data_IF_363794695605
#
_entry.id   IF_363794695605
#
_cell.length_a   1.000
_cell.length_b   1.000
_cell.length_c   1.000
_cell.angle_alpha   90.00
_cell.angle_beta   90.00
_cell.angle_gamma   90.00
#
_symmetry.space_group_name_H-M   'P 1'
#
loop_
_entity.id
_entity.type
_entity.pdbx_description
1 polymer ?
#
# COMPACT_ATOMS: atom_id res chain seq x y z
N UNK A 1 10.38 10.74 -4.28
CA UNK A 1 9.94 9.97 -2.71
C UNK A 1 8.44 10.83 -2.05
N UNK A 2 8.54 11.83 -2.34
CA UNK A 2 7.34 13.21 -1.77
C UNK A 2 6.22 12.55 -2.25
N UNK A 3 5.94 12.34 -3.93
CA UNK A 3 4.92 12.01 -4.42
C UNK A 3 4.24 10.32 -4.08
N UNK A 4 5.63 9.55 -3.84
CA UNK A 4 5.01 8.15 -3.56
C UNK A 4 4.41 8.21 -1.82
N UNK A 5 5.02 8.97 -1.44
CA UNK A 5 4.40 9.20 0.20
C UNK A 5 3.36 9.95 0.52
N UNK A 6 3.17 11.04 -0.38
CA UNK A 6 1.85 11.19 -0.91
C UNK A 6 0.34 10.15 -0.69
N UNK A 7 0.95 9.58 -2.13
CA UNK A 7 -0.06 8.56 -2.53
C UNK A 7 -0.05 6.85 -1.72
N UNK A 8 0.81 6.64 -0.82
CA UNK A 8 1.07 6.09 -0.14
C UNK A 8 -0.08 6.12 1.27
N UNK A 9 -0.29 7.97 1.61
CA UNK A 9 -1.22 8.20 2.87
C UNK A 9 -2.72 8.07 2.79
N UNK A 10 -2.95 8.00 1.16
CA UNK A 10 -4.67 8.18 0.57
C UNK A 10 -4.66 6.68 0.48
N UNK A 11 -4.11 6.19 -0.05
CA UNK A 11 -4.08 4.17 -0.18
C UNK A 11 -4.02 3.45 1.29
N UNK A 12 -3.82 4.27 2.46
CA UNK A 12 -3.72 4.05 3.47
C UNK A 12 -4.92 4.52 4.28
N UNK A 13 -5.42 5.19 3.68
CA UNK A 13 -6.63 5.39 4.27
C UNK A 13 -8.31 4.80 3.44
N UNK A 14 -8.03 4.81 2.32
CA UNK A 14 -8.82 3.89 1.72
C UNK A 14 -8.88 2.49 2.11
N UNK A 15 -7.76 1.92 2.31
CA UNK A 15 -7.39 0.64 2.93
C UNK A 15 -8.68 0.97 4.34
N UNK A 16 -7.93 1.79 4.95
CA UNK A 16 -8.77 1.51 6.06
C UNK A 16 -10.66 1.42 6.24
N UNK A 17 -10.82 2.69 5.54
CA UNK A 17 -12.28 2.80 4.92
C UNK A 17 -12.93 1.58 4.40
N UNK A 18 -12.16 0.71 3.17
CA UNK A 18 -12.61 -0.18 2.50
C UNK A 18 -12.57 -1.61 3.67
N UNK A 19 -12.49 -1.47 4.86
CA UNK A 19 -11.76 -3.12 6.03
C UNK A 19 -12.60 -2.21 7.37
N UNK A 20 -13.34 -0.82 7.14
CA UNK A 20 -13.91 -0.41 8.89
C UNK A 20 -15.53 -1.68 8.87
N UNK A 21 -15.76 -2.27 8.66
CA UNK A 21 -16.80 -3.60 8.96
C UNK A 21 -16.45 -3.83 10.68
N UNK A 22 -17.80 -3.46 11.30
CA UNK A 22 -17.53 -3.92 13.04
C UNK A 22 -17.86 -5.70 12.90
N UNK A 23 -17.38 -6.42 13.62
CA UNK A 23 -17.67 -7.29 15.24
C UNK A 23 -17.44 -8.84 14.10
N UNK A 24 -17.47 -9.20 13.60
CA UNK A 24 -16.98 -10.48 13.27
C UNK A 24 -15.32 -10.77 12.46
N UNK A 25 -15.02 -11.44 13.83
CA UNK A 25 -13.47 -11.57 14.12
C UNK A 25 -12.86 -11.44 12.51
N UNK A 26 -11.60 -10.79 12.75
CA UNK A 26 -10.49 -10.24 11.49
C UNK A 26 -10.21 -11.65 10.31
N UNK A 27 -10.92 -11.60 9.69
CA UNK A 27 -10.57 -12.35 7.92
C UNK A 27 -8.83 -12.21 8.31
N UNK A 28 -8.20 -13.49 7.84
CA UNK A 28 -6.39 -13.01 7.97
C UNK A 28 -6.00 -12.42 7.09
N UNK A 29 -6.72 -12.19 5.74
CA UNK A 29 -6.49 -11.20 4.49
C UNK A 29 -6.80 -9.66 4.95
N UNK A 30 -7.65 -9.06 6.06
CA UNK A 30 -8.14 -8.05 6.30
C UNK A 30 -6.80 -7.20 6.90
N UNK A 31 -6.45 -8.25 8.10
CA UNK A 31 -5.78 -7.22 9.23
C UNK A 31 -4.04 -7.46 8.06
N UNK A 32 -4.26 -8.47 7.40
CA UNK A 32 -2.38 -8.00 6.73
C UNK A 32 -2.66 -7.07 5.62
N UNK A 33 -3.69 -6.95 5.23
CA UNK A 33 -3.50 -5.63 4.27
C UNK A 33 -3.74 -4.48 5.11
N UNK A 34 -4.65 -3.95 5.96
CA UNK A 34 -4.05 -3.13 6.93
C UNK A 34 -2.53 -3.19 7.38
N UNK A 35 -2.27 -3.91 7.77
CA UNK A 35 -0.35 -3.71 8.23
C UNK A 35 0.30 -3.42 7.33
N UNK A 36 -0.01 -4.16 5.58
CA UNK A 36 0.75 -3.68 4.66
C UNK A 36 0.57 -2.47 4.30
N UNK A 37 -0.47 -1.42 4.23
CA UNK A 37 -0.44 -0.33 3.98
C UNK A 37 -0.11 0.55 5.03
N UNK A 38 0.05 -0.05 6.41
CA UNK A 38 0.91 0.97 6.90
C UNK A 38 2.40 0.72 7.38
N UNK A 39 3.03 -0.41 6.97
CA UNK A 39 3.79 -0.73 6.00
C UNK A 39 5.04 0.29 5.55
N UNK A 40 3.70 0.46 4.44
CA UNK A 40 4.11 1.12 3.52
C UNK A 40 4.65 2.30 3.72
N UNK A 41 3.36 2.74 4.09
CA UNK A 41 3.70 4.52 4.30
C UNK A 41 4.62 4.90 5.46
N UNK A 42 4.82 3.90 6.36
CA UNK A 42 5.90 4.39 7.24
C UNK A 42 7.44 4.35 6.56
N UNK A 43 7.49 3.31 5.62
CA UNK A 43 9.03 2.87 4.62
C UNK A 43 8.76 4.39 4.09
N UNK A 44 7.82 4.85 3.39
CA UNK A 44 7.94 6.23 2.50
C UNK A 44 7.63 7.48 3.17
N UNK A 45 7.54 7.48 4.36
CA UNK A 45 7.97 8.76 5.37
C UNK A 45 8.79 8.52 5.64
N UNK A 46 10.08 7.39 5.99
CA UNK A 46 11.26 7.35 6.25
C UNK A 46 11.95 7.51 4.86
N UNK A 47 11.77 7.53 3.83
CA UNK A 47 12.46 7.69 2.78
C UNK A 47 12.33 9.13 2.02
N UNK A 48 11.32 9.73 2.08
CA UNK A 48 11.03 11.29 2.00
C UNK A 48 11.21 12.17 2.94
N UNK A 49 12.03 11.74 4.24
CA UNK A 49 12.38 12.42 5.55
C UNK A 49 14.18 12.15 5.28
N UNK A 50 14.27 11.37 4.46
CA UNK A 50 15.81 10.75 5.06
C UNK A 50 16.94 11.09 4.04
N UNK A 51 18.21 11.51 4.89
CA UNK A 51 19.27 12.21 4.13
C UNK A 51 19.57 10.91 2.98
N UNK A 52 20.13 11.35 1.65
CA UNK A 52 20.32 10.32 0.29
C UNK A 52 20.91 8.78 0.96
N UNK A 53 21.39 8.81 1.98
CA UNK A 53 22.10 7.57 1.92
C UNK A 53 21.36 6.71 2.40
N UNK A 54 19.81 6.65 2.50
CA UNK A 54 19.14 5.49 2.63
C UNK A 54 18.36 5.30 1.24
N UNK A 55 19.37 4.46 0.12
CA UNK A 55 18.65 4.01 -1.14
C UNK A 55 17.74 3.09 -1.36
N UNK A 56 17.79 2.33 -0.04
CA UNK A 56 17.24 0.99 0.10
C UNK A 56 15.96 0.61 0.32
N UNK A 57 14.90 2.10 0.65
CA UNK A 57 13.79 1.81 0.94
C UNK A 57 12.58 2.13 -0.18
N UNK A 58 12.86 2.01 -1.70
CA UNK A 58 12.56 1.65 -2.52
C UNK A 58 12.25 0.69 -2.76
N UNK A 59 13.03 -0.28 -2.99
CA UNK A 59 13.03 -1.94 -3.35
C UNK A 59 12.38 -2.45 -2.33
N UNK A 60 11.88 -1.89 -0.86
CA UNK A 60 11.26 -2.50 0.14
C UNK A 60 10.25 -2.27 0.07
N UNK A 61 9.77 -1.12 -0.44
CA UNK A 61 8.30 -0.34 -0.50
C UNK A 61 7.88 -1.28 -1.94
N UNK A 62 8.84 -1.57 -2.60
CA UNK A 62 7.90 -2.15 -4.48
C UNK A 62 7.45 -3.92 -3.94
N UNK A 63 8.38 -4.08 -2.79
CA UNK A 63 8.04 -5.83 -2.43
C UNK A 63 6.83 -5.88 -1.58
N UNK A 64 6.62 -4.88 -0.56
CA UNK A 64 5.66 -4.78 0.41
C UNK A 64 4.46 -4.49 -0.90
N UNK A 65 4.79 -3.30 -2.03
CA UNK A 65 3.64 -3.33 -2.81
C UNK A 65 3.39 -4.27 -3.83
N UNK A 66 3.73 -5.04 -3.77
CA UNK A 66 3.29 -6.42 -4.89
C UNK A 66 3.17 -7.46 -3.80
N UNK A 67 3.23 -7.60 -2.45
CA UNK A 67 2.45 -8.20 -1.43
C UNK A 67 1.01 -7.58 -1.49
N UNK A 68 0.74 -6.52 -1.32
CA UNK A 68 -0.43 -5.74 -0.91
C UNK A 68 -1.69 -6.12 -1.99
N UNK A 69 -0.56 -6.34 -3.59
CA UNK A 69 -1.36 -6.24 -4.54
C UNK A 69 -2.23 -7.95 -4.21
N UNK A 70 -1.74 -9.17 -4.17
CA UNK A 70 -1.89 -10.78 -3.76
C UNK A 70 -2.66 -10.50 -2.96
N UNK A 71 -2.59 -9.37 -1.74
CA UNK A 71 -3.31 -9.57 -0.81
C UNK A 71 -5.03 -8.81 -0.62
N UNK A 72 -5.01 -8.10 -1.78
CA UNK A 72 -6.22 -7.47 -1.90
C UNK A 72 -7.11 -8.10 -3.08
N UNK A 73 -6.41 -9.53 -4.09
CA UNK A 73 -6.95 -9.96 -4.78
C UNK A 73 -7.66 -11.15 -3.41
N UNK A 74 -6.98 -11.53 -2.54
CA UNK A 74 -7.19 -12.74 -1.58
C UNK A 74 -8.78 -11.66 -0.62
N UNK A 75 -8.69 -10.59 -0.37
CA UNK A 75 -9.84 -9.71 0.71
C UNK A 75 -11.04 -9.66 -0.44
N UNK A 76 -10.79 -9.47 -1.79
CA UNK A 76 -11.93 -9.83 -3.07
C UNK A 76 -11.96 -11.04 -2.90
N UNK A 77 -11.66 -11.91 -3.46
CA UNK A 77 -11.49 -13.62 -3.70
C UNK A 77 -12.57 -13.82 -1.93
N UNK A 78 -12.16 -13.28 -0.81
CA UNK A 78 -12.52 -13.64 0.59
C UNK A 78 -13.65 -12.77 0.61
N UNK A 79 -14.50 -11.96 0.16
CA UNK A 79 -15.37 -11.16 0.33
C UNK A 79 -15.12 -9.90 1.45
N UNK A 80 -13.90 -9.61 1.68
CA UNK A 80 -13.63 -8.53 2.52
C UNK A 80 -13.87 -7.57 2.20
N UNK A 81 -13.50 -7.28 0.28
CA UNK A 81 -13.51 -6.05 -0.56
C UNK A 81 -14.81 -6.33 -1.78
N UNK A 82 -15.65 -5.35 -1.52
CA UNK A 82 -16.18 -5.33 -3.14
C UNK A 82 -15.76 -5.70 -3.82
N UNK A 83 -15.83 -5.46 -5.34
CA UNK A 83 -15.21 -5.59 -6.67
C UNK A 83 -14.93 -3.83 -6.67
N UNK A 84 -15.70 -3.10 -6.17
CA UNK A 84 -15.40 -1.71 -6.44
C UNK A 84 -14.20 -0.72 -5.45
N UNK A 85 -14.49 -1.47 -4.13
CA UNK A 85 -13.23 -0.89 -3.79
C UNK A 85 -11.64 -1.84 -3.76
N UNK A 86 -12.10 -3.09 -4.26
CA UNK A 86 -10.34 -3.86 -4.92
C UNK A 86 -10.04 -2.85 -6.17
N UNK A 87 -10.72 -2.99 -6.95
CA UNK A 87 -10.27 -2.31 -8.31
C UNK A 87 -9.57 -0.49 -7.70
N UNK A 88 -10.46 0.11 -7.13
CA UNK A 88 -9.62 1.39 -6.70
C UNK A 88 -8.53 1.36 -5.79
N UNK A 89 -7.98 0.31 -4.78
CA UNK A 89 -7.18 -0.30 -4.26
C UNK A 89 -6.09 -0.94 -4.92
N UNK A 90 -6.15 -1.50 -6.33
CA UNK A 90 -5.52 -1.76 -7.26
C UNK A 90 -4.72 -0.62 -8.38
N UNK A 91 -5.54 0.34 -8.81
CA UNK A 91 -5.57 1.21 -9.29
C UNK A 91 -4.68 2.43 -8.38
N UNK A 92 -4.61 2.61 -7.38
CA UNK A 92 -4.00 3.42 -6.23
C UNK A 92 -2.72 2.96 -6.47
N UNK A 93 -2.51 1.44 -5.84
CA UNK A 93 -1.11 0.12 -5.75
C UNK A 93 -0.30 0.76 -7.26
N UNK A 94 -1.09 0.60 -8.23
CA UNK A 94 -0.20 0.93 -9.87
C UNK A 94 0.44 2.38 -9.82
N UNK A 95 -0.38 3.27 -9.10
CA UNK A 95 -0.12 4.59 -8.75
C UNK A 95 1.29 4.88 -8.18
N UNK A 96 0.91 4.35 -6.95
CA UNK A 96 2.32 4.05 -6.36
C UNK A 96 3.60 3.34 -6.44
N UNK A 97 3.51 2.11 -7.60
CA UNK A 97 4.55 1.45 -8.65
C UNK A 97 4.96 2.20 -9.24
N UNK A 98 4.34 3.28 -9.69
CA UNK A 98 5.03 4.20 -10.92
C UNK A 98 5.67 5.01 -10.20
N UNK A 99 4.94 5.75 -8.99
CA UNK A 99 5.90 6.85 -8.48
C UNK A 99 7.27 6.50 -8.16
N UNK A 100 6.82 4.97 -7.35
CA UNK A 100 8.54 4.17 -6.96
C UNK A 100 9.71 4.57 -7.26
N UNK A 101 9.29 4.09 -9.04
CA UNK A 101 10.00 3.77 -9.84
C UNK A 101 10.45 5.06 -10.56
N UNK A 102 9.72 5.96 -10.44
CA UNK A 102 10.11 7.04 -11.31
C UNK A 102 10.94 7.59 -10.40
N UNK A 103 11.06 7.19 -9.40
CA UNK A 103 11.71 8.20 -8.05
C UNK A 103 13.26 7.42 -7.86
N UNK A 104 12.94 6.02 -8.48
CA UNK A 104 14.28 5.33 -8.56
C UNK A 104 15.47 5.47 -9.81
N UNK A 105 14.95 5.49 -11.07
CA UNK A 105 15.29 5.94 -12.02
C UNK A 105 15.86 7.63 -12.28
N UNK A 106 15.45 8.14 -11.45
CA UNK A 106 16.35 9.71 -11.30
C UNK A 106 17.53 9.77 -10.52
N UNK A 107 18.66 9.08 -11.27
CA UNK A 107 19.95 8.71 -10.46
C UNK A 107 20.65 8.98 -11.80
#
# INVERSE_FOLDING_TARGET
MKDAYAISRILLADVYDATAEPESAPAPPRQRLRRLALTLSTLLFAAAHASPERRGASDEALDRLNEMTSTIEACQDGGVLSPAEAERLRQMSEALDRSLRDDGTAV
#
